data_IF_582184583252
#
_entry.id   IF_582184583252
#
_cell.length_a   1.000
_cell.length_b   1.000
_cell.length_c   1.000
_cell.angle_alpha   90.00
_cell.angle_beta   90.00
_cell.angle_gamma   90.00
#
_symmetry.space_group_name_H-M   'P 1'
#
loop_
_entity.id
_entity.type
_entity.pdbx_description
1 polymer ?
#
# COMPACT_ATOMS: atom_id res chain seq x y z
N UNK A 1 0.61 -44.81 0.18
CA UNK A 1 0.79 -44.67 1.27
C UNK A 1 1.55 -43.35 1.17
N UNK A 2 0.76 -42.45 0.88
CA UNK A 2 1.04 -40.79 0.83
C UNK A 2 -0.17 -40.15 0.67
N UNK A 3 -0.62 -39.59 1.92
CA UNK A 3 -1.92 -39.29 2.37
C UNK A 3 -1.34 -37.21 1.64
N UNK A 4 -2.20 -36.78 1.29
CA UNK A 4 -2.37 -35.38 1.07
C UNK A 4 -2.53 -34.55 2.67
N UNK A 5 -1.97 -33.88 3.02
CA UNK A 5 -2.30 -33.01 4.04
C UNK A 5 -2.77 -32.13 3.36
N UNK A 6 -4.11 -31.88 3.75
CA UNK A 6 -4.85 -30.73 3.21
C UNK A 6 -4.66 -29.58 4.38
N UNK A 7 -4.29 -28.23 4.11
CA UNK A 7 -3.68 -27.92 5.69
C UNK A 7 -4.87 -26.88 5.65
N UNK A 8 -5.69 -26.94 6.42
CA UNK A 8 -7.24 -26.70 6.87
C UNK A 8 -6.82 -25.04 7.09
N UNK A 9 -6.98 -23.58 6.55
CA UNK A 9 -7.20 -22.44 7.20
C UNK A 9 -8.21 -21.85 8.02
N UNK A 10 -7.81 -22.59 9.47
CA UNK A 10 -8.49 -21.96 10.49
C UNK A 10 -8.19 -20.50 10.19
N UNK A 11 -9.57 -20.25 10.13
CA UNK A 11 -9.66 -18.76 10.43
C UNK A 11 -9.32 -18.41 12.09
N UNK A 12 -8.31 -17.31 12.58
CA UNK A 12 -8.06 -16.97 14.06
C UNK A 12 -9.24 -16.37 14.63
N UNK A 13 -9.89 -16.57 15.74
CA UNK A 13 -10.67 -15.87 16.12
C UNK A 13 -10.20 -14.54 16.65
N UNK A 14 -10.28 -13.55 15.73
CA UNK A 14 -10.01 -12.35 16.07
C UNK A 14 -11.41 -11.57 16.16
N UNK A 15 -11.64 -10.70 17.36
CA UNK A 15 -12.63 -9.55 17.80
C UNK A 15 -12.88 -8.80 16.74
N UNK A 16 -14.07 -9.44 16.10
CA UNK A 16 -15.19 -8.83 15.09
C UNK A 16 -15.05 -7.15 15.09
N UNK A 17 -13.98 -6.46 16.28
CA UNK A 17 -14.13 -5.19 16.29
C UNK A 17 -12.77 -4.61 16.01
N UNK A 18 -11.99 -5.30 15.52
CA UNK A 18 -10.73 -4.85 15.24
C UNK A 18 -10.13 -4.83 14.16
N UNK A 19 -9.60 -3.43 13.50
CA UNK A 19 -8.86 -3.21 12.61
C UNK A 19 -7.27 -3.35 12.64
N UNK A 20 -7.09 -4.78 11.67
CA UNK A 20 -5.91 -5.59 11.63
C UNK A 20 -4.88 -5.14 10.32
N UNK A 21 -6.17 -4.38 9.54
CA UNK A 21 -5.40 -3.95 7.89
C UNK A 21 -5.19 -2.52 8.25
N UNK A 22 -3.55 -2.40 7.43
CA UNK A 22 -3.75 -1.33 6.67
C UNK A 22 -3.38 -0.97 5.72
N UNK A 23 -3.94 0.51 5.06
CA UNK A 23 -4.11 1.11 3.52
C UNK A 23 -3.50 2.06 3.48
N UNK A 24 -2.37 2.09 2.73
CA UNK A 24 -1.83 3.19 1.97
C UNK A 24 -3.19 4.27 1.05
N UNK A 25 -3.64 5.11 1.25
CA UNK A 25 -4.21 5.98 0.81
C UNK A 25 -3.51 7.67 0.11
N UNK A 26 -2.03 7.81 0.03
CA UNK A 26 -1.39 8.75 0.25
C UNK A 26 -1.27 9.05 -1.79
N UNK A 27 -1.81 8.18 -2.05
CA UNK A 27 -1.67 8.57 -3.78
C UNK A 27 -2.86 9.06 -4.38
N UNK A 28 -3.80 8.20 -3.62
CA UNK A 28 -5.42 8.88 -3.98
C UNK A 28 -5.63 10.61 -3.61
N UNK A 29 -4.49 10.51 -2.32
CA UNK A 29 -5.19 12.16 -1.61
C UNK A 29 -4.34 13.23 -2.63
N UNK A 30 -2.86 12.57 -2.96
CA UNK A 30 -1.90 13.73 -3.75
C UNK A 30 -2.65 13.69 -5.34
N UNK A 31 -3.38 12.95 -6.08
CA UNK A 31 -3.83 12.77 -7.45
C UNK A 31 -4.76 13.90 -7.27
N UNK A 32 -5.75 14.00 -6.25
CA UNK A 32 -6.62 14.74 -6.11
C UNK A 32 -6.74 15.93 -6.24
N UNK A 33 -5.28 15.95 -5.16
CA UNK A 33 -4.77 17.61 -4.72
C UNK A 33 -3.76 18.01 -5.51
N UNK A 34 -3.52 17.57 -6.75
CA UNK A 34 -2.52 17.83 -7.56
C UNK A 34 -3.48 18.17 -8.97
N UNK A 35 -4.91 18.04 -9.07
CA UNK A 35 -5.96 17.62 -9.98
C UNK A 35 -5.56 17.00 -11.25
N UNK A 36 -4.88 15.62 -11.12
CA UNK A 36 -4.54 14.44 -12.02
C UNK A 36 -5.68 13.55 -12.22
N UNK A 37 -6.21 13.50 -13.28
CA UNK A 37 -6.80 12.73 -13.83
C UNK A 37 -7.14 11.07 -13.40
N UNK A 38 -8.18 10.49 -12.84
CA UNK A 38 -7.32 9.05 -12.06
C UNK A 38 -7.33 8.26 -13.65
N UNK A 39 -5.78 7.32 -12.91
CA UNK A 39 -5.49 5.67 -13.58
C UNK A 39 -5.95 4.78 -13.66
N UNK A 40 -5.30 3.85 -13.88
CA UNK A 40 -5.34 2.19 -13.75
C UNK A 40 -5.21 2.04 -12.50
N UNK A 41 -4.55 2.29 -12.09
CA UNK A 41 -3.49 2.23 -10.40
C UNK A 41 -4.92 2.68 -9.32
N UNK A 42 -4.93 4.04 -9.81
CA UNK A 42 -6.30 4.71 -8.25
C UNK A 42 -7.29 3.84 -8.92
N UNK A 43 -8.06 3.29 -9.61
CA UNK A 43 -9.13 3.03 -9.99
C UNK A 43 -8.74 1.47 -8.68
N UNK A 44 -7.71 0.90 -8.77
CA UNK A 44 -7.43 -1.00 -8.43
C UNK A 44 -7.08 -0.07 -6.50
N UNK A 45 -6.57 0.76 -6.28
CA UNK A 45 -6.70 1.28 -4.74
C UNK A 45 -8.53 1.81 -4.28
N UNK A 46 -9.01 1.86 -5.11
CA UNK A 46 -10.36 2.40 -4.71
C UNK A 46 -11.02 1.08 -4.68
N UNK A 47 -10.90 0.67 -5.69
CA UNK A 47 -11.61 -1.19 -5.61
C UNK A 47 -11.12 -1.67 -3.70
N UNK A 48 -9.65 -1.46 -3.68
CA UNK A 48 -9.50 -2.56 -2.47
C UNK A 48 -9.64 -1.12 -1.28
N UNK A 49 -10.00 -0.13 -1.36
CA UNK A 49 -10.57 0.81 -0.59
C UNK A 49 -12.37 0.03 -0.25
N UNK A 50 -12.79 0.07 -1.26
CA UNK A 50 -14.24 -0.46 -1.55
C UNK A 50 -14.22 -1.59 -0.60
N UNK A 51 -13.65 -2.54 -0.74
CA UNK A 51 -13.85 -4.29 -0.41
C UNK A 51 -12.96 -4.18 0.66
N UNK A 52 -12.43 -3.12 1.24
CA UNK A 52 -11.54 -3.21 3.05
C UNK A 52 -11.76 -2.38 3.55
N UNK A 53 -12.08 -1.20 3.72
CA UNK A 53 -12.78 0.17 4.14
C UNK A 53 -13.56 -0.06 5.75
N UNK A 54 -13.99 -0.78 6.13
CA UNK A 54 -14.71 -1.60 7.59
C UNK A 54 -13.48 -2.05 8.20
N UNK A 55 -12.66 -2.81 7.50
CA UNK A 55 -11.59 -3.31 8.86
C UNK A 55 -10.10 -2.99 8.33
N UNK A 56 -9.72 -1.28 7.65
CA UNK A 56 -8.82 -1.03 7.35
C UNK A 56 -8.74 0.40 8.44
N UNK A 57 -7.47 0.63 8.76
CA UNK A 57 -7.24 1.99 8.73
C UNK A 57 -6.19 2.77 8.12
N UNK A 58 -6.36 4.14 7.58
CA UNK A 58 -5.76 4.98 6.41
C UNK A 58 -4.40 4.90 6.97
N UNK A 59 -3.11 5.02 6.30
CA UNK A 59 -2.06 4.92 5.99
C UNK A 59 -2.12 6.42 5.26
N UNK A 60 -1.44 7.45 5.89
CA UNK A 60 -1.15 8.64 5.02
C UNK A 60 0.21 8.59 5.04
N UNK A 61 1.02 9.48 4.08
CA UNK A 61 2.47 9.39 4.05
C UNK A 61 2.97 10.62 2.91
N UNK A 62 4.14 11.28 2.96
CA UNK A 62 4.42 12.07 2.32
C UNK A 62 5.99 12.13 2.67
N UNK A 63 7.21 12.38 2.03
CA UNK A 63 8.68 12.44 2.40
C UNK A 63 8.84 11.62 3.73
N UNK A 64 8.87 10.73 3.84
CA UNK A 64 9.07 9.65 5.15
C UNK A 64 8.43 10.47 6.64
N UNK A 65 7.43 11.12 6.31
CA UNK A 65 6.44 11.28 7.35
C UNK A 65 4.72 10.12 7.04
N UNK A 66 4.76 9.79 8.15
CA UNK A 66 3.87 8.37 8.23
C UNK A 66 3.11 9.05 9.21
N UNK A 67 1.44 8.56 9.21
CA UNK A 67 0.17 8.56 10.03
C UNK A 67 -0.34 7.47 9.80
N UNK A 68 -0.77 6.53 10.74
CA UNK A 68 -1.88 5.61 10.75
C UNK A 68 -3.02 6.55 11.62
N UNK A 69 -4.06 6.73 10.84
CA UNK A 69 -5.30 7.59 11.50
C UNK A 69 -6.24 6.43 11.90
N UNK A 70 -6.98 7.01 13.19
CA UNK A 70 -7.93 6.42 13.69
C UNK A 70 -8.80 6.18 12.71
N UNK A 71 -10.01 4.98 13.81
CA UNK A 71 -10.97 4.23 12.75
C UNK A 71 -11.54 4.87 12.76
N UNK A 72 -12.22 6.43 13.41
CA UNK A 72 -13.39 7.53 12.49
C UNK A 72 -12.99 8.46 11.69
N UNK A 73 -11.55 8.90 11.71
CA UNK A 73 -11.18 9.56 10.88
C UNK A 73 -10.31 8.86 9.32
N UNK A 74 -10.35 7.24 9.30
CA UNK A 74 -10.16 6.42 8.14
C UNK A 74 -11.28 6.42 7.67
N UNK A 75 -12.50 5.80 8.42
CA UNK A 75 -13.62 5.67 7.59
C UNK A 75 -14.27 7.29 6.82
N UNK A 76 -14.14 8.12 7.77
CA UNK A 76 -14.52 9.21 6.95
C UNK A 76 -13.61 9.83 5.99
N UNK A 77 -12.45 9.47 5.65
CA UNK A 77 -11.14 9.98 4.91
C UNK A 77 -11.48 8.50 3.41
N UNK A 78 -11.89 7.51 3.84
CA UNK A 78 -12.21 6.89 2.85
C UNK A 78 -13.77 6.71 2.08
N UNK A 79 -15.04 7.05 3.10
CA UNK A 79 -15.79 8.09 2.70
C UNK A 79 -15.95 9.05 1.49
N UNK A 80 -14.93 9.92 1.60
CA UNK A 80 -14.11 11.13 1.36
C UNK A 80 -13.69 10.63 -0.39
N UNK A 81 -12.60 9.76 -0.43
CA UNK A 81 -12.12 9.38 -0.92
C UNK A 81 -13.24 8.17 -2.12
N UNK A 82 -14.23 7.39 -1.81
CA UNK A 82 -14.82 7.03 -2.80
C UNK A 82 -15.61 7.81 -3.51
N UNK A 83 -16.26 9.15 -2.40
CA UNK A 83 -17.02 10.10 -3.25
C UNK A 83 -16.34 10.77 -4.54
N UNK A 84 -15.06 11.34 -4.06
CA UNK A 84 -14.53 11.82 -4.97
C UNK A 84 -14.91 13.35 -5.21
N UNK A 85 -14.55 13.97 -6.44
CA UNK A 85 -15.09 15.20 -7.11
C UNK A 85 -14.81 16.52 -6.68
N UNK A 86 -15.78 17.38 -6.84
CA UNK A 86 -15.53 18.86 -6.35
C UNK A 86 -16.18 18.79 -4.96
N UNK A 87 -15.26 19.28 -4.72
CA UNK A 87 -15.33 19.50 -2.42
C UNK A 87 -14.42 18.32 -2.02
N UNK A 88 -13.76 17.82 -2.45
CA UNK A 88 -12.52 16.51 -1.81
C UNK A 88 -11.86 17.59 -1.17
N UNK A 89 -11.40 18.47 -1.59
CA UNK A 89 -10.31 19.15 -1.10
C UNK A 89 -10.95 19.76 0.01
N UNK A 90 -12.20 20.63 0.27
CA UNK A 90 -12.72 21.14 1.69
C UNK A 90 -13.15 20.25 2.49
N UNK A 91 -13.61 19.20 2.11
CA UNK A 91 -13.89 17.55 2.92
C UNK A 91 -12.47 17.70 3.62
N UNK A 92 -11.38 17.39 3.01
CA UNK A 92 -10.25 17.05 3.69
C UNK A 92 -9.14 18.02 4.52
N UNK A 93 -9.83 18.92 4.45
CA UNK A 93 -9.44 20.51 4.99
C UNK A 93 -10.37 20.48 6.42
N UNK A 94 -11.82 20.12 6.12
CA UNK A 94 -12.53 20.11 7.37
C UNK A 94 -12.33 18.78 8.28
N UNK A 95 -11.46 17.41 7.87
CA UNK A 95 -10.92 16.90 8.79
C UNK A 95 -9.43 17.27 9.56
N UNK A 96 -8.92 17.91 9.11
CA UNK A 96 -7.88 18.25 9.35
C UNK A 96 -7.50 19.13 10.85
N UNK A 97 -8.95 19.51 11.47
CA UNK A 97 -8.76 19.82 13.10
C UNK A 97 -8.91 18.59 13.65
N UNK A 98 -9.75 18.00 13.42
CA UNK A 98 -9.90 16.70 13.98
C UNK A 98 -8.75 15.44 14.35
N UNK A 99 -8.12 15.91 13.32
CA UNK A 99 -6.79 15.04 13.00
C UNK A 99 -5.08 15.83 13.30
N UNK A 100 -5.55 16.80 13.51
CA UNK A 100 -4.23 17.37 13.98
C UNK A 100 -4.44 17.77 15.85
N UNK A 101 -5.67 18.52 15.98
CA UNK A 101 -6.06 18.48 17.75
C UNK A 101 -6.25 16.94 18.36
N UNK A 102 -6.87 16.33 17.81
CA UNK A 102 -6.51 15.05 18.36
C UNK A 102 -5.52 14.19 18.40
N UNK A 103 -4.60 13.67 19.02
CA UNK A 103 -3.22 12.99 18.81
C UNK A 103 -4.10 12.03 17.50
N UNK A 104 -4.16 11.85 16.90
CA UNK A 104 -4.96 11.22 15.66
C UNK A 104 -4.11 10.16 15.16
N UNK A 105 -2.79 10.37 15.18
CA UNK A 105 -2.06 9.15 14.55
C UNK A 105 -0.91 8.22 15.28
N UNK A 106 -2.00 7.01 15.69
CA UNK A 106 -1.68 5.78 16.43
C UNK A 106 -0.05 5.31 15.85
N UNK A 107 0.76 4.64 16.51
CA UNK A 107 1.55 3.65 16.26
C UNK A 107 0.43 2.42 15.20
N UNK A 108 1.40 1.92 14.53
CA UNK A 108 1.06 0.77 14.35
C UNK A 108 1.24 -0.71 15.01
N UNK A 109 0.09 -1.82 15.00
CA UNK A 109 0.24 -2.55 16.07
C UNK A 109 1.18 -3.55 15.54
N UNK A 110 2.07 -4.12 16.09
CA UNK A 110 3.10 -5.21 15.51
C UNK A 110 1.62 -6.71 14.66
N UNK A 111 2.65 -7.03 13.60
CA UNK A 111 1.49 -8.11 13.28
C UNK A 111 0.62 -7.85 12.15
N UNK A 112 0.07 -6.62 12.10
CA UNK A 112 -0.94 -5.98 11.65
C UNK A 112 -0.55 -5.75 9.77
N UNK A 113 -1.44 -6.26 8.98
CA UNK A 113 -1.08 -6.18 7.42
C UNK A 113 -0.92 -4.61 7.06
N UNK A 114 -0.18 -4.43 5.93
CA UNK A 114 -0.55 -3.12 5.44
C UNK A 114 -0.45 -3.44 3.75
N UNK A 115 -1.08 -2.99 3.20
CA UNK A 115 -1.05 -2.70 1.92
C UNK A 115 -0.72 -1.49 1.31
N UNK A 116 -0.10 -1.80 -0.12
CA UNK A 116 0.51 -0.91 -0.41
C UNK A 116 0.13 -1.00 -1.99
N UNK A 117 -0.86 -0.49 -2.77
CA UNK A 117 -1.35 -0.46 -3.76
C UNK A 117 -0.68 0.51 -5.20
N UNK A 118 -0.40 1.74 -4.12
CA UNK A 118 -0.46 2.34 -5.06
C UNK A 118 1.24 2.72 -5.21
N UNK A 119 1.84 2.39 -4.56
CA UNK A 119 3.78 2.35 -4.02
C UNK A 119 3.94 3.51 -3.56
N UNK A 120 3.39 4.55 -3.14
CA UNK A 120 3.72 5.27 -2.51
C UNK A 120 4.76 5.47 -1.37
N UNK A 121 6.23 5.86 -1.27
CA UNK A 121 7.23 6.36 -0.51
C UNK A 121 8.28 4.65 -0.41
N UNK A 122 7.86 3.85 -1.48
CA UNK A 122 8.53 2.40 -1.64
C UNK A 122 9.59 2.83 -2.75
N UNK A 123 10.03 4.04 -3.17
CA UNK A 123 11.74 4.65 -3.64
C UNK A 123 12.85 5.08 -2.38
N UNK A 124 12.10 5.20 -0.86
CA UNK A 124 12.74 5.32 -0.36
C UNK A 124 12.87 4.68 0.86
N UNK A 125 14.23 4.82 1.83
CA UNK A 125 14.33 3.29 2.30
C UNK A 125 13.68 3.60 3.69
N UNK A 126 13.11 4.88 4.13
CA UNK A 126 12.27 5.14 5.20
C UNK A 126 10.81 4.04 5.10
N UNK A 127 10.40 3.88 4.27
CA UNK A 127 9.09 2.66 4.26
C UNK A 127 9.62 1.59 4.65
N UNK A 128 10.79 0.94 4.14
CA UNK A 128 11.36 -0.65 4.95
C UNK A 128 11.43 -0.34 5.98
N UNK A 129 12.24 0.62 6.61
CA UNK A 129 13.08 0.60 8.06
C UNK A 129 11.43 1.28 8.72
N UNK A 130 10.24 2.02 8.21
CA UNK A 130 9.15 2.10 9.67
C UNK A 130 8.53 0.63 9.50
N UNK A 131 8.65 0.05 8.68
CA UNK A 131 7.53 -1.58 8.26
C UNK A 131 8.87 -2.70 9.35
N UNK A 132 9.92 -2.65 9.02
CA UNK A 132 10.69 -3.27 10.46
C UNK A 132 10.64 -2.96 11.44
N UNK A 133 10.77 -1.26 12.23
CA UNK A 133 10.89 -1.24 13.02
C UNK A 133 8.97 -1.07 14.10
N UNK A 134 7.84 -1.20 13.35
CA UNK A 134 7.08 -2.01 13.97
C UNK A 134 6.15 -3.05 13.77
N UNK A 135 7.18 -3.58 12.75
CA UNK A 135 7.11 -5.06 12.97
C UNK A 135 5.47 -5.40 12.11
N UNK A 136 5.04 -4.89 11.27
CA UNK A 136 4.42 -4.68 10.24
C UNK A 136 4.41 -5.94 9.49
N UNK A 137 3.37 -6.57 8.38
CA UNK A 137 3.57 -7.65 7.39
C UNK A 137 2.89 -6.93 6.22
N UNK A 138 4.07 -6.24 5.57
CA UNK A 138 3.66 -5.61 4.11
C UNK A 138 3.63 -6.15 3.20
N UNK A 139 2.38 -5.98 2.29
CA UNK A 139 2.04 -6.64 0.97
C UNK A 139 1.95 -5.58 -0.20
N UNK A 140 2.43 -5.70 -1.03
CA UNK A 140 2.66 -4.54 -1.80
C UNK A 140 1.57 -5.19 -3.03
N UNK A 141 1.20 -4.60 -3.98
CA UNK A 141 0.78 -4.70 -5.62
C UNK A 141 1.58 -4.45 -6.64
N UNK A 142 2.37 -5.38 -7.48
CA UNK A 142 3.25 -4.59 -8.54
C UNK A 142 2.34 -5.18 -9.43
N UNK A 143 2.14 -4.09 -10.49
CA UNK A 143 1.45 -3.25 -11.50
C UNK A 143 2.59 -3.64 -12.78
N UNK A 144 3.40 -3.82 -12.56
CA UNK A 144 4.29 -3.64 -13.60
C UNK A 144 5.74 -3.75 -13.40
N UNK A 145 6.99 -3.86 -14.38
CA UNK A 145 8.28 -3.67 -14.32
C UNK A 145 8.89 -3.19 -15.23
N UNK A 146 7.58 -2.66 -16.26
CA UNK A 146 7.86 -1.71 -17.63
C UNK A 146 8.80 -0.45 -17.28
N UNK A 147 8.71 0.60 -16.54
CA UNK A 147 10.41 1.11 -16.17
C UNK A 147 11.44 0.55 -16.67
N UNK A 148 11.57 -0.68 -15.57
CA UNK A 148 12.72 -1.36 -15.62
C UNK A 148 13.14 -2.36 -16.79
N UNK A 149 12.04 -3.25 -17.81
CA UNK A 149 12.12 -3.76 -18.88
C UNK A 149 12.31 -3.12 -20.21
N UNK A 150 11.67 -1.99 -20.03
CA UNK A 150 11.61 -1.26 -21.25
C UNK A 150 11.52 0.55 -20.95
N UNK A 151 12.44 0.87 -20.42
CA UNK A 151 13.06 2.54 -20.07
C UNK A 151 12.79 3.27 -21.11
N UNK A 152 12.73 3.23 -22.26
CA UNK A 152 12.64 3.68 -23.42
C UNK A 152 11.39 4.43 -23.55
N UNK A 153 10.48 4.22 -23.19
CA UNK A 153 8.84 3.67 -22.83
C UNK A 153 8.75 5.22 -22.11
N UNK A 154 9.96 5.31 -21.08
CA UNK A 154 9.25 5.64 -19.82
C UNK A 154 10.37 7.26 -19.87
N UNK A 155 9.82 7.68 -18.85
CA UNK A 155 10.37 9.53 -18.36
C UNK A 155 12.07 9.11 -17.79
N UNK A 156 12.92 9.49 -18.47
CA UNK A 156 14.19 9.95 -17.72
C UNK A 156 14.42 9.63 -15.82
N UNK A 157 15.22 8.56 -15.71
CA UNK A 157 15.05 8.32 -13.91
C UNK A 157 14.07 7.96 -13.84
N UNK A 158 13.03 7.56 -14.47
CA UNK A 158 12.06 6.87 -13.74
C UNK A 158 12.51 5.22 -13.75
N UNK A 159 13.67 4.52 -14.29
CA UNK A 159 13.98 3.55 -14.27
C UNK A 159 14.74 3.27 -12.57
N UNK A 160 15.54 4.01 -12.78
CA UNK A 160 16.47 3.86 -11.61
C UNK A 160 15.32 4.01 -10.20
N UNK A 161 14.43 4.67 -10.36
CA UNK A 161 13.18 5.17 -9.33
C UNK A 161 12.61 3.55 -9.04
N UNK A 162 12.38 3.16 -9.91
CA UNK A 162 11.68 2.09 -9.95
C UNK A 162 12.10 0.64 -9.53
N UNK A 163 13.52 0.99 -9.70
CA UNK A 163 14.80 -0.11 -9.66
C UNK A 163 14.52 -0.18 -7.80
N UNK A 164 14.89 0.93 -7.27
CA UNK A 164 14.65 1.21 -6.02
C UNK A 164 13.63 0.97 -5.49
N UNK A 165 11.92 1.28 -5.68
CA UNK A 165 10.66 0.78 -5.35
C UNK A 165 10.60 -1.00 -5.32
N UNK A 166 11.27 -1.78 -6.49
CA UNK A 166 11.45 -3.07 -6.46
C UNK A 166 12.45 -3.43 -5.25
N UNK A 167 13.39 -3.16 -5.29
CA UNK A 167 14.14 -3.72 -4.26
C UNK A 167 13.85 -3.50 -2.89
N UNK A 168 13.06 -2.42 -2.54
CA UNK A 168 12.60 -1.62 -1.55
C UNK A 168 11.05 -2.48 -1.07
N UNK A 169 10.59 -2.85 -1.96
CA UNK A 169 9.09 -4.05 -2.50
C UNK A 169 9.55 -5.22 -1.51
N UNK A 170 10.66 -5.71 -2.51
CA UNK A 170 11.10 -7.37 -2.51
C UNK A 170 11.51 -7.82 -0.61
N UNK A 171 12.57 -6.86 -0.55
CA UNK A 171 13.45 -6.90 0.76
C UNK A 171 12.58 -6.87 2.17
N UNK A 172 11.60 -6.10 1.63
CA UNK A 172 10.86 -5.56 2.76
C UNK A 172 9.19 -6.22 3.13
N UNK A 173 8.92 -7.01 2.05
CA UNK A 173 7.73 -7.68 1.96
C UNK A 173 7.46 -8.68 2.73
N UNK A 174 6.05 -8.72 3.35
CA UNK A 174 5.75 -10.36 3.57
C UNK A 174 4.58 -11.04 2.68
N UNK A 175 4.66 -10.65 1.39
CA UNK A 175 4.17 -10.96 0.33
C UNK A 175 4.23 -9.40 -0.60
N UNK A 176 3.52 -10.71 -2.07
CA UNK A 176 3.74 -9.71 -3.08
C UNK A 176 2.42 -9.91 -4.37
N UNK A 177 1.50 -9.14 -4.39
CA UNK A 177 1.01 -9.14 -5.23
C UNK A 177 0.83 -8.64 -6.82
N UNK A 178 1.38 -9.83 -8.15
CA UNK A 178 1.60 -9.18 -8.97
C UNK A 178 -0.25 -9.13 -10.00
N UNK A 179 -0.38 -8.47 -10.26
CA UNK A 179 -1.49 -7.96 -11.39
C UNK A 179 -1.73 -9.21 -12.69
N UNK A 180 -1.02 -9.39 -12.50
CA UNK A 180 -0.87 -11.13 -14.09
C UNK A 180 0.21 -11.61 -13.42
N UNK A 181 0.30 -12.86 -14.22
CA UNK A 181 1.77 -13.98 -14.18
C UNK A 181 2.90 -13.05 -14.96
N UNK A 182 3.17 -11.99 -16.23
CA UNK A 182 3.95 -11.70 -16.92
C UNK A 182 4.06 -10.87 -15.81
N UNK A 183 4.04 -10.24 -15.25
CA UNK A 183 4.70 -9.37 -14.45
C UNK A 183 5.04 -9.95 -13.07
N UNK A 184 4.63 -11.58 -12.65
CA UNK A 184 5.28 -11.82 -11.83
C UNK A 184 6.47 -12.45 -12.22
N UNK A 185 7.00 -13.06 -13.31
CA UNK A 185 8.18 -13.59 -13.87
C UNK A 185 8.53 -12.36 -14.27
N UNK A 186 8.30 -11.21 -14.48
CA UNK A 186 9.10 -10.07 -14.56
C UNK A 186 9.64 -10.23 -13.29
N UNK A 187 9.11 -9.78 -11.97
CA UNK A 187 9.16 -9.75 -10.99
C UNK A 187 10.46 -10.80 -10.19
N UNK A 188 10.31 -11.93 -10.56
CA UNK A 188 11.21 -12.96 -10.14
C UNK A 188 12.75 -13.12 -11.13
N UNK A 189 12.95 -12.83 -12.52
CA UNK A 189 13.56 -12.63 -13.12
C UNK A 189 14.31 -10.91 -12.65
N UNK A 190 13.37 -10.02 -12.42
CA UNK A 190 14.32 -9.04 -11.57
C UNK A 190 14.95 -9.07 -10.39
N UNK A 191 14.05 -10.08 -8.99
CA UNK A 191 15.06 -10.46 -7.61
C UNK A 191 16.00 -11.32 -7.95
N UNK A 192 16.06 -12.22 -9.56
CA UNK A 192 16.92 -13.23 -9.70
C UNK A 192 18.59 -12.32 -9.85
N UNK A 193 18.08 -11.30 -10.82
CA UNK A 193 19.62 -10.61 -11.15
C UNK A 193 19.84 -9.06 -9.84
N UNK A 194 18.90 -9.63 -8.65
CA UNK A 194 19.19 -8.47 -7.47
C UNK A 194 20.00 -9.46 -6.67
N UNK A 195 19.93 -10.80 -6.59
CA UNK A 195 20.36 -11.64 -5.94
C UNK A 195 19.52 -11.40 -4.46
N UNK A 196 17.95 -11.17 -4.64
CA UNK A 196 17.19 -10.91 -3.43
C UNK A 196 15.93 -12.45 -3.78
N UNK A 197 15.38 -12.86 -2.62
CA UNK A 197 14.22 -13.92 -2.67
C UNK A 197 13.35 -13.59 -2.46
N UNK A 198 12.28 -14.05 -3.60
CA UNK A 198 11.26 -13.67 -3.50
C UNK A 198 10.23 -13.63 -2.01
N UNK A 199 9.33 -12.63 -1.75
CA UNK A 199 8.36 -13.56 -0.55
C UNK A 199 6.99 -13.85 -1.53
N UNK A 200 6.36 -14.54 -0.59
CA UNK A 200 5.54 -15.58 -1.14
C UNK A 200 4.39 -14.47 -1.41
N UNK A 201 3.50 -15.34 -2.47
CA UNK A 201 2.51 -14.96 -3.48
C UNK A 201 1.29 -14.85 -3.05
#
# INVERSE_FOLDING_TARGET
>A
MYERAIASTEALPGDANRADLLIDVSRLIWRVWTGRLPTGIDRVCLAYLDRYADQALAVVQKNGWRRVLARADSRALFALLAKGGAGFRKGLLAMAPGTILRAGGRPPRPGMAYLNIGHTGLEAAGLPLWIARNQIRAVYLVHDLIPITNPEFCREGEAEKHTRRMINAIGSASGVIANSRSTLADLERFAAAQRLAMPPG
#
